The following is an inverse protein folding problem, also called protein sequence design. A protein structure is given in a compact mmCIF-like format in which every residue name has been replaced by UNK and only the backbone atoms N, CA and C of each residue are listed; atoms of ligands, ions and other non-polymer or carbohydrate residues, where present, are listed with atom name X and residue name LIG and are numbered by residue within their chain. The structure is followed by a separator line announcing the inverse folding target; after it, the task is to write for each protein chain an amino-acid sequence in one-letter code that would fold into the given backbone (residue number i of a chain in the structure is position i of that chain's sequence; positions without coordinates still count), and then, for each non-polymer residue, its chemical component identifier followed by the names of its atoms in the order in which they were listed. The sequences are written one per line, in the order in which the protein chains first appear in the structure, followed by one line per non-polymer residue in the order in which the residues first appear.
data_IF_323326851779
#
_entry.id   IF_323326851779
#
_cell.length_a   1.000
_cell.length_b   1.000
_cell.length_c   1.000
_cell.angle_alpha   90.00
_cell.angle_beta   90.00
_cell.angle_gamma   90.00
#
_symmetry.space_group_name_H-M   'P 1'
#
loop_
_entity.id
_entity.type
_entity.pdbx_description
1 polymer ?
#
# COMPACT_ATOMS: atom_id res chain seq x y z
N UNK A 1 7.40 -16.79 1.60
CA UNK A 1 6.62 -16.11 0.60
C UNK A 1 6.25 -14.51 1.39
N UNK A 2 6.13 -13.86 1.02
CA UNK A 2 6.16 -12.43 0.40
C UNK A 2 5.53 -11.73 1.86
N UNK A 3 6.50 -11.06 2.53
CA UNK A 3 6.82 -9.63 3.07
C UNK A 3 5.33 -9.04 3.66
N UNK A 4 5.04 -8.52 4.75
CA UNK A 4 3.62 -8.32 5.45
C UNK A 4 3.66 -6.44 5.19
N UNK A 5 4.28 -6.54 3.90
CA UNK A 5 3.43 -5.41 3.30
C UNK A 5 1.94 -5.67 2.49
N UNK A 6 0.75 -4.23 2.67
CA UNK A 6 -0.09 -4.94 1.85
C UNK A 6 0.50 -4.55 0.31
N UNK A 7 0.03 -5.80 -0.23
CA UNK A 7 0.42 -5.94 -1.70
C UNK A 7 -0.02 -4.51 -2.53
N UNK A 8 0.74 -3.25 -3.10
CA UNK A 8 0.19 -2.40 -3.39
C UNK A 8 -0.89 -2.70 -4.59
N UNK A 9 -0.61 -3.56 -4.44
CA UNK A 9 -1.01 -4.63 -6.16
C UNK A 9 -2.40 -5.72 -5.70
N UNK A 10 -3.81 -5.85 -5.95
CA UNK A 10 -4.48 -6.78 -5.69
C UNK A 10 -4.67 -6.97 -7.47
N UNK A 11 -5.05 -9.24 -6.89
CA UNK A 11 -4.75 -9.94 -8.20
C UNK A 11 -6.42 -9.69 -8.85
N UNK A 12 -5.70 -9.59 -10.08
CA UNK A 12 -7.01 -9.07 -10.74
C UNK A 12 -8.70 -10.51 -10.58
N UNK A 13 -8.16 -11.47 -10.11
CA UNK A 13 -9.40 -12.15 -9.68
C UNK A 13 -8.91 -12.89 -8.73
N UNK A 14 -10.48 -12.47 -7.46
CA UNK A 14 -10.46 -12.99 -6.76
C UNK A 14 -11.41 -12.27 -5.14
N UNK A 15 -11.97 -12.78 -4.30
CA UNK A 15 -12.26 -11.64 -2.76
C UNK A 15 -11.16 -11.43 -1.86
N UNK A 16 -10.91 -10.35 -1.95
CA UNK A 16 -9.96 -9.56 -0.94
C UNK A 16 -10.62 -8.50 0.46
N UNK A 17 -10.58 -8.98 1.59
CA UNK A 17 -10.83 -8.59 2.58
C UNK A 17 -10.07 -7.02 3.09
N UNK A 18 -11.37 -5.98 2.96
CA UNK A 18 -10.31 -4.48 3.26
C UNK A 18 -9.54 -4.86 4.87
N UNK A 19 -8.78 -3.92 5.38
CA UNK A 19 -8.43 -4.17 6.47
C UNK A 19 -7.59 -5.47 7.22
N UNK A 20 -7.89 -6.24 5.83
CA UNK A 20 -6.55 -7.33 6.16
C UNK A 20 -6.22 -8.31 4.57
N UNK A 21 -6.52 -7.99 3.64
CA UNK A 21 -5.86 -8.86 2.25
C UNK A 21 -5.88 -7.50 1.70
N UNK A 22 -6.34 -6.29 1.57
CA UNK A 22 -6.13 -5.14 0.53
C UNK A 22 -6.46 -3.65 1.56
N UNK A 23 -5.38 -2.71 1.08
CA UNK A 23 -5.48 -1.82 1.99
C UNK A 23 -6.56 -0.47 1.08
N UNK A 24 -7.47 0.01 2.43
CA UNK A 24 -7.79 0.95 1.76
C UNK A 24 -7.11 2.25 0.95
N UNK A 25 -7.72 2.61 -0.18
CA UNK A 25 -7.28 3.66 -0.78
C UNK A 25 -7.97 3.26 -2.62
N UNK A 26 -7.49 4.39 -3.14
CA UNK A 26 -7.79 4.18 -4.80
C UNK A 26 -6.90 3.50 -5.66
N UNK A 27 -7.46 2.41 -6.30
CA UNK A 27 -6.73 1.53 -7.13
C UNK A 27 -7.32 1.60 -8.94
N UNK A 28 -6.13 1.19 -9.61
CA UNK A 28 -6.39 1.30 -10.78
C UNK A 28 -6.40 0.08 -11.48
N UNK A 29 -6.69 -0.53 -12.47
CA UNK A 29 -6.54 -1.73 -13.60
C UNK A 29 -6.45 -1.05 -14.67
N UNK A 30 -5.25 -1.14 -15.61
CA UNK A 30 -4.94 -0.57 -16.93
C UNK A 30 -5.68 -1.09 -18.08
N UNK A 31 -6.12 -2.26 -17.97
CA UNK A 31 -7.16 -3.11 -18.29
C UNK A 31 -7.95 -3.94 -17.73
N UNK A 32 -9.81 -3.10 -18.18
CA UNK A 32 -10.63 -3.87 -17.03
C UNK A 32 -11.16 -4.77 -18.29
N UNK A 33 -11.19 -4.79 -19.85
CA UNK A 33 -12.28 -5.06 -20.23
C UNK A 33 -12.78 -6.16 -20.24
N UNK A 34 -14.11 -6.81 -19.84
CA UNK A 34 -15.06 -7.76 -20.26
C UNK A 34 -15.27 -8.43 -18.39
N UNK A 35 -14.32 -7.45 -17.72
CA UNK A 35 -14.52 -7.88 -16.25
C UNK A 35 -15.24 -7.38 -15.30
N UNK A 36 -15.17 -7.84 -14.52
CA UNK A 36 -16.15 -7.18 -12.96
C UNK A 36 -15.42 -6.87 -11.92
N UNK A 37 -15.52 -5.71 -11.01
CA UNK A 37 -15.53 -5.93 -10.11
C UNK A 37 -16.73 -5.62 -8.85
N UNK A 38 -16.75 -5.67 -7.16
CA UNK A 38 -18.10 -5.87 -6.64
C UNK A 38 -17.68 -5.53 -5.67
N UNK A 39 -17.65 -4.36 -4.61
CA UNK A 39 -16.98 -3.87 -3.12
C UNK A 39 -18.84 -4.08 -2.38
N UNK A 40 -18.15 -5.17 -1.07
CA UNK A 40 -19.05 -4.85 -0.21
C UNK A 40 -19.09 -3.89 0.97
N UNK A 41 -20.11 -3.28 0.85
CA UNK A 41 -20.09 -1.45 1.39
C UNK A 41 -20.46 -2.09 2.66
N UNK A 42 -20.42 -1.08 3.64
CA UNK A 42 -20.69 -0.95 4.94
C UNK A 42 -19.89 -2.42 6.15
N UNK A 43 -20.67 -2.60 7.82
CA UNK A 43 -19.91 -3.14 8.30
C UNK A 43 -20.50 -4.39 8.64
N UNK A 44 -21.25 -4.90 7.30
CA UNK A 44 -21.90 -6.24 7.47
C UNK A 44 -22.31 -6.81 5.86
N UNK A 45 -22.19 -6.21 5.14
CA UNK A 45 -22.98 -6.38 3.98
C UNK A 45 -23.84 -5.83 3.06
N UNK A 46 -23.52 -4.20 3.38
CA UNK A 46 -24.56 -3.39 2.95
C UNK A 46 -24.66 -3.47 1.58
N UNK A 47 -25.76 -2.60 0.69
CA UNK A 47 -26.11 -3.20 -0.77
C UNK A 47 -24.53 -2.98 -1.38
N UNK A 48 -24.20 -4.46 -1.74
CA UNK A 48 -23.10 -4.52 -2.78
C UNK A 48 -22.81 -3.50 -4.35
N UNK A 49 -21.63 -2.79 -4.40
CA UNK A 49 -21.95 -1.49 -4.84
C UNK A 49 -21.13 -2.08 -5.87
N UNK A 50 -21.15 -2.63 -7.47
CA UNK A 50 -20.43 -3.39 -8.38
C UNK A 50 -20.29 -2.63 -9.69
N UNK A 51 -19.43 -2.90 -10.83
CA UNK A 51 -19.75 -2.93 -12.19
C UNK A 51 -19.57 -4.13 -13.09
N UNK A 52 -20.41 -3.77 -13.80
CA UNK A 52 -20.30 -5.11 -15.06
C UNK A 52 -21.38 -4.53 -15.82
N UNK A 53 -20.87 -5.32 -17.22
CA UNK A 53 -19.47 -5.36 -18.00
C UNK A 53 -18.31 -4.17 -17.67
N UNK A 54 -17.00 -4.08 -17.33
CA UNK A 54 -16.05 -3.23 -17.23
C UNK A 54 -15.85 -2.93 -19.00
N UNK A 55 -15.53 -1.44 -19.33
CA UNK A 55 -15.34 -1.32 -20.33
C UNK A 55 -13.93 -1.24 -20.79
N UNK A 56 -13.79 -1.55 -22.45
CA UNK A 56 -12.40 -1.04 -22.76
C UNK A 56 -11.61 -0.14 -22.32
N UNK A 57 -10.39 -0.50 -21.39
CA UNK A 57 -9.65 0.86 -20.92
C UNK A 57 -9.40 0.78 -19.39
N UNK A 58 -8.55 1.95 -19.10
CA UNK A 58 -8.10 2.03 -17.58
C UNK A 58 -9.97 1.95 -16.69
N UNK A 59 -9.60 1.18 -15.48
CA UNK A 59 -10.59 1.35 -14.56
C UNK A 59 -10.24 1.59 -13.33
N UNK A 60 -10.73 2.95 -12.66
CA UNK A 60 -10.12 2.96 -11.47
C UNK A 60 -11.26 2.84 -10.56
N UNK A 61 -11.34 2.15 -8.91
CA UNK A 61 -11.66 2.54 -8.16
C UNK A 61 -11.06 2.87 -7.29
N UNK A 62 -12.47 3.65 -6.37
CA UNK A 62 -12.12 3.68 -4.73
C UNK A 62 -12.53 2.20 -3.62
N UNK A 63 -11.70 2.03 -2.75
CA UNK A 63 -11.69 1.19 -1.52
C UNK A 63 -12.15 1.93 -0.61
N UNK A 64 -13.84 1.76 0.07
CA UNK A 64 -13.03 2.76 1.09
C UNK A 64 -12.96 2.40 2.67
N UNK A 65 -12.16 2.72 3.34
CA UNK A 65 -11.86 2.16 4.86
C UNK A 65 -12.79 1.27 5.56
N UNK A 66 -14.38 1.78 5.32
CA UNK A 66 -15.23 1.17 5.95
C UNK A 66 -15.67 0.50 5.08
N UNK A 67 -15.50 -0.44 4.00
CA UNK A 67 -15.67 -1.37 3.19
C UNK A 67 -15.26 -2.63 3.98
N UNK A 68 -16.14 -4.15 3.55
CA UNK A 68 -15.49 -5.47 4.30
C UNK A 68 -15.04 -6.09 3.53
N UNK A 69 -15.13 -6.02 1.72
CA UNK A 69 -14.53 -6.63 0.38
C UNK A 69 -14.43 -6.49 -0.30
N UNK A 70 -13.73 -6.31 -1.06
CA UNK A 70 -13.69 -6.09 -2.72
C UNK A 70 -13.47 -7.73 -3.38
N UNK A 71 -14.22 -7.61 -4.29
CA UNK A 71 -14.12 -9.10 -5.05
C UNK A 71 -13.86 -8.29 -6.90
N UNK A 72 -12.69 -8.74 -7.48
CA UNK A 72 -12.92 -8.78 -8.91
C UNK A 72 -12.34 -9.34 -9.71
N UNK A 73 -12.69 -9.89 -10.47
CA UNK A 73 -12.73 -11.12 -12.00
C UNK A 73 -12.04 -9.88 -13.24
N UNK A 74 -10.79 -9.52 -13.41
CA UNK A 74 -10.02 -8.80 -14.15
C UNK A 74 -9.18 -9.56 -14.95
N UNK A 75 -8.52 -9.27 -16.07
CA UNK A 75 -7.58 -10.08 -16.55
C UNK A 75 -6.37 -9.64 -16.08
N UNK A 76 -6.21 -8.50 -15.51
CA UNK A 76 -4.73 -8.14 -14.77
C UNK A 76 -4.69 -7.93 -13.43
N UNK A 77 -4.35 -6.28 -13.07
CA UNK A 77 -4.33 -6.49 -11.48
C UNK A 77 -5.03 -4.94 -11.24
N UNK A 78 -5.03 -4.59 -10.22
CA UNK A 78 -5.74 -3.50 -9.74
C UNK A 78 -3.84 -3.25 -8.99
N UNK A 79 -3.83 -1.94 -9.07
CA UNK A 79 -2.67 -1.37 -8.83
C UNK A 79 -2.96 -0.15 -7.90
N UNK A 80 -2.88 0.20 -6.57
CA UNK A 80 -2.70 1.37 -5.86
C UNK A 80 -2.44 2.20 -6.44
N UNK A 81 -2.79 3.80 -6.27
CA UNK A 81 -2.51 5.25 -6.89
C UNK A 81 -2.78 6.21 -6.10
N UNK A 82 -3.39 6.00 -4.94
CA UNK A 82 -3.29 6.55 -3.90
C UNK A 82 -4.35 6.15 -2.47
N UNK A 83 -3.92 6.97 -1.95
CA UNK A 83 -4.62 6.66 -0.20
C UNK A 83 -5.74 6.81 -0.74
N UNK A 84 -7.07 6.63 0.35
CA UNK A 84 -9.04 6.65 0.31
C UNK A 84 -8.93 8.10 0.39
N UNK A 85 -9.71 8.83 -0.24
CA UNK A 85 -9.95 10.32 -0.64
C UNK A 85 -10.48 10.46 0.91
N UNK A 86 -10.19 11.35 1.70
CA UNK A 86 -11.00 11.90 2.96
C UNK A 86 -12.11 12.59 2.84
N UNK A 87 -13.10 12.46 3.77
CA UNK A 87 -14.74 12.62 3.47
C UNK A 87 -14.46 14.54 3.69
N UNK A 88 -15.32 14.87 2.39
CA UNK A 88 -15.26 16.31 2.02
C UNK A 88 -15.90 16.95 3.26
N UNK A 89 -16.70 16.12 4.08
CA UNK A 89 -17.35 16.88 5.24
C UNK A 89 -16.56 16.69 6.57
N UNK A 90 -14.98 16.72 6.66
CA UNK A 90 -14.33 16.56 7.83
C UNK A 90 -14.21 15.75 9.17
N UNK A 91 -15.77 14.63 8.68
CA UNK A 91 -15.83 13.83 9.83
C UNK A 91 -15.01 13.05 10.25
N UNK A 92 -14.35 12.62 11.19
CA UNK A 92 -13.00 11.50 11.52
C UNK A 92 -12.96 10.14 10.60
N UNK A 93 -12.37 10.22 9.97
CA UNK A 93 -11.83 8.70 9.26
C UNK A 93 -12.14 7.32 10.30
N UNK A 94 -13.60 7.12 9.64
CA UNK A 94 -14.28 5.64 10.73
C UNK A 94 -13.02 4.60 10.49
N UNK A 95 -12.25 3.93 11.98
CA UNK A 95 -11.18 3.18 11.81
C UNK A 95 -11.95 2.16 10.69
N UNK A 96 -10.42 1.52 10.34
CA UNK A 96 -10.94 0.19 9.06
C UNK A 96 -11.08 -0.95 9.96
N UNK A 97 -12.31 -1.87 9.48
CA UNK A 97 -12.04 -3.36 10.14
C UNK A 97 -10.94 -3.63 10.42
N UNK A 98 -10.79 -4.34 11.96
CA UNK A 98 -9.72 -5.44 12.69
C UNK A 98 -10.15 -6.93 12.68
N UNK A 99 -9.19 -7.48 11.95
CA UNK A 99 -9.15 -8.91 11.96
C UNK A 99 -8.17 -9.54 12.92
N UNK A 100 -8.62 -11.32 12.86
CA UNK A 100 -7.16 -11.98 13.86
C UNK A 100 -6.43 -12.15 12.63
N UNK A 101 -5.01 -12.18 12.76
CA UNK A 101 -4.36 -11.95 12.21
C UNK A 101 -4.21 -13.84 11.46
N UNK A 102 -4.35 -14.90 12.08
CA UNK A 102 -4.75 -16.04 12.16
C UNK A 102 -5.50 -16.09 11.47
N UNK A 103 -6.52 -15.54 11.45
CA UNK A 103 -7.61 -15.69 10.07
C UNK A 103 -7.91 -16.25 9.23
N UNK A 104 -6.88 -15.01 8.51
CA UNK A 104 -5.91 -15.53 7.24
C UNK A 104 -5.29 -16.25 6.16
N UNK A 105 -4.80 -17.02 7.19
CA UNK A 105 -4.02 -18.27 7.37
C UNK A 105 -4.92 -19.86 7.43
N UNK A 106 -5.83 -19.68 7.63
CA UNK A 106 -6.85 -20.50 8.16
C UNK A 106 -7.81 -20.19 6.83
N UNK A 107 -8.25 -19.61 6.52
CA UNK A 107 -9.33 -19.05 5.49
C UNK A 107 -8.60 -19.68 3.85
N UNK A 108 -7.20 -19.19 4.03
CA UNK A 108 -6.19 -19.74 2.79
C UNK A 108 -5.88 -21.50 3.01
N UNK A 109 -5.66 -22.32 4.35
CA UNK A 109 -5.85 -23.01 4.07
C UNK A 109 -7.51 -24.51 3.67
N UNK A 110 -8.76 -22.98 4.09
CA UNK A 110 -10.01 -23.48 3.75
C UNK A 110 -9.84 -24.00 2.54
N UNK A 111 -9.70 -22.82 1.38
CA UNK A 111 -9.94 -23.26 0.01
C UNK A 111 -8.43 -23.59 -0.26
N UNK A 112 -7.49 -23.77 0.36
CA UNK A 112 -6.68 -24.96 -0.47
C UNK A 112 -6.92 -26.32 -1.07
N UNK A 113 -7.50 -26.53 0.32
CA UNK A 113 -8.11 -28.16 0.30
C UNK A 113 -9.73 -28.15 -0.15
N UNK A 114 -10.19 -27.41 -0.63
CA UNK A 114 -11.17 -27.42 -1.68
C UNK A 114 -11.15 -27.03 -3.15
N UNK A 115 -10.05 -26.64 -3.49
CA UNK A 115 -9.68 -25.93 -4.82
C UNK A 115 -9.76 -27.43 -5.81
N UNK A 116 -9.58 -28.75 -5.60
CA UNK A 116 -9.24 -30.13 -5.72
C UNK A 116 -10.52 -30.25 -5.93
N UNK A 117 -11.45 -30.14 -4.95
CA UNK A 117 -12.84 -30.86 -5.56
C UNK A 117 -13.50 -29.86 -6.53
N UNK A 118 -13.65 -28.45 -7.00
CA UNK A 118 -14.19 -27.37 -7.59
C UNK A 118 -13.46 -27.87 -9.02
N UNK A 119 -12.12 -28.16 -8.72
CA UNK A 119 -11.52 -28.19 -10.41
C UNK A 119 -11.97 -29.62 -11.05
N UNK A 120 -12.61 -30.94 -10.12
CA UNK A 120 -13.23 -31.64 -10.56
C UNK A 120 -15.08 -31.72 -11.18
N UNK A 121 -15.43 -30.20 -10.72
CA UNK A 121 -16.84 -29.79 -11.22
C UNK A 121 -16.90 -29.88 -12.79
N UNK A 122 -16.06 -29.32 -13.74
CA UNK A 122 -16.18 -29.69 -14.98
C UNK A 122 -16.10 -30.94 -15.53
N UNK A 123 -15.29 -31.73 -14.89
CA UNK A 123 -15.35 -33.10 -14.87
C UNK A 123 -16.58 -34.10 -14.38
N UNK A 124 -17.58 -33.43 -13.70
CA UNK A 124 -18.58 -34.32 -13.28
C UNK A 124 -19.55 -34.11 -14.24
N UNK A 125 -19.48 -32.72 -14.57
CA UNK A 125 -20.58 -32.32 -15.27
C UNK A 125 -20.58 -32.89 -17.19
N UNK A 126 -19.29 -33.18 -17.27
CA UNK A 126 -18.72 -34.20 -18.59
C UNK A 126 -19.17 -35.73 -18.56
N UNK A 127 -18.78 -36.10 -17.00
CA UNK A 127 -19.26 -37.30 -16.62
C UNK A 127 -20.77 -37.71 -17.28
N UNK A 128 -21.48 -36.69 -16.37
CA UNK A 128 -22.86 -36.81 -16.63
C UNK A 128 -23.50 -36.78 -17.67
N UNK A 129 -22.63 -36.04 -18.72
CA UNK A 129 -23.28 -35.91 -19.91
C UNK A 129 -22.59 -37.24 -20.99
N UNK A 130 -21.71 -37.54 -20.32
CA UNK A 130 -21.58 -38.89 -21.15
C UNK A 130 -22.68 -39.95 -20.72
N UNK A 131 -22.85 -39.93 -19.28
CA UNK A 131 -23.81 -40.91 -18.93
C UNK A 131 -25.52 -40.78 -19.55
N UNK A 132 -25.51 -40.35 -19.87
CA UNK A 132 -27.32 -39.50 -20.51
C UNK A 132 -27.08 -39.55 -21.58
N UNK A 133 -25.68 -40.15 -22.32
CA UNK A 133 -25.89 -39.78 -24.19
C UNK A 133 -26.89 -41.00 -24.79
N UNK A 134 -27.06 -41.81 -24.32
CA UNK A 134 -27.68 -43.39 -25.05
C UNK A 134 -29.22 -42.85 -24.71
N UNK A 135 -29.47 -41.80 -23.73
CA UNK A 135 -31.04 -41.59 -23.50
C UNK A 135 -31.48 -40.13 -24.65
N UNK A 136 -30.20 -39.35 -24.59
CA UNK A 136 -30.79 -37.84 -25.13
C UNK A 136 -29.78 -37.37 -26.58
N UNK A 137 -29.19 -38.45 -26.79
CA UNK A 137 -28.48 -38.17 -28.07
C UNK A 137 -27.08 -36.95 -28.01
N UNK A 138 -26.50 -37.28 -29.60
CA UNK A 138 -25.12 -36.81 -29.40
C UNK A 138 -25.04 -34.97 -29.18
N UNK A 139 -26.36 -34.49 -29.31
CA UNK A 139 -26.40 -32.93 -28.97
C UNK A 139 -26.48 -32.87 -27.55
N UNK A 140 -26.66 -33.35 -27.16
CA UNK A 140 -27.03 -33.43 -25.76
C UNK A 140 -25.09 -33.04 -25.03
N UNK A 141 -24.36 -33.70 -25.56
CA UNK A 141 -22.99 -33.36 -25.52
C UNK A 141 -22.36 -32.43 -25.36
N UNK A 142 -22.97 -31.49 -26.35
CA UNK A 142 -22.54 -30.43 -26.83
C UNK A 142 -22.82 -29.62 -26.10
N UNK A 143 -24.11 -29.13 -25.57
CA UNK A 143 -24.88 -28.37 -24.63
C UNK A 143 -23.54 -28.79 -23.27
N UNK A 144 -23.27 -30.07 -22.37
CA UNK A 144 -22.73 -30.15 -21.92
C UNK A 144 -21.69 -30.02 -21.66
N UNK A 145 -20.69 -29.88 -22.74
CA UNK A 145 -19.23 -29.48 -23.21
C UNK A 145 -19.42 -28.35 -22.85
N UNK A 146 -20.26 -27.84 -23.58
CA UNK A 146 -20.31 -25.87 -23.27
C UNK A 146 -20.62 -25.61 -21.81
N UNK A 147 -22.30 -25.85 -21.21
CA UNK A 147 -21.76 -26.25 -19.61
C UNK A 147 -20.58 -26.55 -18.83
N UNK A 148 -19.89 -27.31 -19.17
CA UNK A 148 -18.66 -27.83 -18.41
C UNK A 148 -17.88 -26.97 -18.61
N UNK A 149 -17.37 -26.27 -20.08
CA UNK A 149 -16.69 -25.00 -20.11
C UNK A 149 -16.96 -23.63 -19.50
N UNK A 150 -18.31 -23.43 -19.40
CA UNK A 150 -18.67 -22.21 -18.79
C UNK A 150 -18.44 -22.29 -17.16
N UNK A 151 -18.86 -23.67 -16.37
CA UNK A 151 -18.29 -23.90 -15.20
C UNK A 151 -16.76 -23.90 -15.06
N UNK A 152 -16.12 -24.44 -15.89
CA UNK A 152 -14.49 -24.24 -15.45
C UNK A 152 -14.02 -22.97 -15.52
N UNK A 153 -14.67 -22.15 -16.38
CA UNK A 153 -14.42 -20.51 -16.16
C UNK A 153 -14.61 -19.48 -15.14
N UNK A 154 -16.19 -20.32 -15.02
CA UNK A 154 -16.76 -19.42 -14.10
C UNK A 154 -16.79 -20.18 -12.42
N UNK A 155 -16.86 -21.30 -11.94
CA UNK A 155 -17.41 -21.19 -10.87
C UNK A 155 -16.01 -21.81 -9.81
N UNK A 156 -14.88 -21.32 -10.30
CA UNK A 156 -13.52 -21.98 -9.30
C UNK A 156 -13.00 -20.70 -8.47
N UNK A 157 -13.62 -19.78 -8.92
CA UNK A 157 -13.52 -18.38 -8.29
C UNK A 157 -14.40 -18.05 -7.14
N UNK A 158 -15.82 -17.78 -8.17
CA UNK A 158 -16.96 -17.26 -7.52
C UNK A 158 -17.56 -18.40 -6.53
N UNK A 159 -17.65 -18.88 -6.54
CA UNK A 159 -17.75 -19.91 -5.75
C UNK A 159 -17.54 -20.13 -4.34
N UNK A 160 -15.72 -20.43 -4.36
CA UNK A 160 -14.96 -20.57 -3.39
C UNK A 160 -15.15 -19.25 -2.27
N UNK A 161 -15.10 -18.16 -3.09
CA UNK A 161 -14.97 -16.97 -2.60
C UNK A 161 -16.12 -16.57 -1.85
N UNK A 162 -17.56 -16.17 -2.39
CA UNK A 162 -18.76 -16.29 -1.72
C UNK A 162 -18.80 -17.13 -0.58
N UNK A 163 -18.55 -18.50 -0.86
CA UNK A 163 -17.94 -19.02 0.52
C UNK A 163 -17.28 -18.76 1.54
N UNK A 164 -16.03 -18.42 1.28
CA UNK A 164 -15.20 -17.56 2.53
C UNK A 164 -15.81 -16.39 2.99
N UNK A 165 -16.62 -15.34 1.99
CA UNK A 165 -17.42 -14.58 3.34
C UNK A 165 -18.32 -15.06 4.07
N UNK A 166 -19.26 -16.05 3.55
CA UNK A 166 -20.29 -16.55 4.68
C UNK A 166 -19.98 -17.65 5.45
N UNK A 167 -18.33 -18.09 5.41
CA UNK A 167 -17.76 -18.93 6.21
C UNK A 167 -16.96 -17.36 7.69
N UNK A 168 -16.67 -16.63 6.66
CA UNK A 168 -16.43 -14.64 7.88
C UNK A 168 -17.61 -14.88 8.41
N UNK A 169 -18.58 -14.93 8.40
CA UNK A 169 -19.86 -14.13 8.27
C UNK A 169 -20.16 -15.19 9.47
N UNK A 170 -20.48 -16.46 9.64
CA UNK A 170 -20.12 -17.56 10.59
C UNK A 170 -19.02 -17.72 11.80
N UNK A 171 -17.95 -16.97 11.57
CA UNK A 171 -17.11 -16.70 12.14
C UNK A 171 -16.85 -15.08 12.91
N UNK A 172 -17.82 -14.63 12.98
CA UNK A 172 -18.19 -13.29 13.54
C UNK A 172 -17.73 -12.48 14.43
N UNK A 173 -17.07 -13.69 15.28
CA UNK A 173 -16.11 -13.59 16.37
C UNK A 173 -14.65 -13.25 16.61
N UNK A 174 -14.49 -13.40 15.36
CA UNK A 174 -12.64 -13.11 14.76
C UNK A 174 -12.45 -12.15 14.16
N UNK A 175 -13.67 -11.35 13.73
CA UNK A 175 -13.50 -9.50 12.87
C UNK A 175 -14.31 -8.84 13.90
N UNK A 176 -13.69 -7.39 13.71
CA UNK A 176 -14.34 -6.56 14.40
C UNK A 176 -14.84 -5.46 13.39
N UNK A 177 -15.77 -4.75 13.59
CA UNK A 177 -16.04 -3.57 12.53
C UNK A 177 -16.52 -2.71 13.37
N UNK A 178 -16.61 -1.14 12.66
CA UNK A 178 -16.81 -0.09 13.53
C UNK A 178 -17.91 0.23 13.85
N UNK A 179 -19.02 -0.62 13.88
CA UNK A 179 -20.42 -0.93 14.92
C UNK A 179 -20.30 -1.31 16.27
N UNK A 180 -19.09 -2.09 16.15
CA UNK A 180 -18.42 -2.84 17.64
C UNK A 180 -18.16 -1.79 18.68
N UNK A 181 -17.85 -0.38 17.88
CA UNK A 181 -17.60 0.29 18.65
C UNK A 181 -18.06 1.30 19.18
N UNK A 182 -18.20 2.09 20.09
CA UNK A 182 -18.54 3.61 20.52
C UNK A 182 -17.67 4.26 20.35
N UNK A 183 -17.87 5.65 19.93
CA UNK A 183 -17.46 6.76 19.57
C UNK A 183 -16.01 6.93 20.02
N UNK A 184 -16.23 6.57 21.88
CA UNK A 184 -14.56 6.54 22.20
C UNK A 184 -13.46 5.33 21.81
N UNK A 185 -14.48 4.48 21.78
CA UNK A 185 -13.51 3.03 20.96
C UNK A 185 -13.15 3.10 19.82
N UNK A 186 -13.64 3.77 18.99
CA UNK A 186 -13.56 4.44 17.49
C UNK A 186 -12.69 5.10 17.59
N UNK A 187 -12.67 6.44 18.33
CA UNK A 187 -11.40 7.40 18.57
C UNK A 187 -10.07 6.96 18.54
N UNK A 188 -10.30 5.53 19.63
CA UNK A 188 -9.19 5.21 19.75
C UNK A 188 -8.66 3.84 19.30
N UNK A 189 -8.99 3.10 18.72
CA UNK A 189 -9.15 2.06 17.23
C UNK A 189 -8.06 2.90 16.19
N UNK A 190 -8.86 4.23 15.87
CA UNK A 190 -8.51 5.20 14.52
C UNK A 190 -6.76 5.68 15.01
N UNK A 191 -6.55 5.98 16.67
CA UNK A 191 -4.98 6.33 17.10
C UNK A 191 -4.17 5.24 16.60
N UNK A 192 -4.67 4.26 17.41
CA UNK A 192 -3.82 2.68 17.14
C UNK A 192 -3.47 2.38 15.31
N UNK A 193 -4.45 2.34 14.42
CA UNK A 193 -4.12 2.48 13.25
C UNK A 193 -3.36 3.16 12.65
N UNK A 194 -3.43 4.76 12.80
CA UNK A 194 -2.44 5.31 12.48
C UNK A 194 -1.10 5.14 13.35
N UNK A 195 -0.66 4.67 14.54
CA UNK A 195 0.55 4.66 15.37
C UNK A 195 1.38 3.48 14.28
N UNK A 196 0.42 2.09 14.14
CA UNK A 196 0.57 1.22 13.29
C UNK A 196 1.03 1.01 12.14
N UNK A 197 0.08 1.87 11.35
CA UNK A 197 0.89 2.72 9.89
C UNK A 197 1.93 3.30 9.55
N UNK A 198 1.97 4.58 10.64
CA UNK A 198 3.40 5.19 11.02
C UNK A 198 4.74 4.34 10.96
N UNK A 199 4.68 3.09 11.65
CA UNK A 199 5.67 1.94 11.55
C UNK A 199 5.72 1.57 10.55
N UNK A 200 4.52 0.37 9.79
CA UNK A 200 4.73 -0.25 8.82
C UNK A 200 5.24 1.02 7.58
N UNK A 201 4.69 2.14 7.42
CA UNK A 201 5.43 3.17 6.07
C UNK A 201 6.08 3.46 6.05
N UNK A 202 6.87 3.49 7.53
CA UNK A 202 8.42 4.28 7.52
C UNK A 202 9.35 3.35 6.47
N UNK A 203 10.60 4.15 6.03
CA UNK A 203 11.64 4.02 5.24
C UNK A 203 12.74 3.12 6.32
N UNK A 204 12.75 3.38 7.28
CA UNK A 204 13.25 2.39 8.25
C UNK A 204 12.46 0.63 8.38
N UNK A 205 11.75 0.68 8.50
CA UNK A 205 11.22 -0.03 8.15
C UNK A 205 10.62 -0.95 7.48
N UNK A 206 10.99 -0.12 5.81
CA UNK A 206 10.87 -0.80 4.29
C UNK A 206 12.50 -1.26 4.05
N UNK A 207 13.29 -0.88 4.50
CA UNK A 207 14.46 -1.28 4.60
C UNK A 207 15.19 -2.64 5.11
N UNK A 208 14.32 -2.84 5.93
CA UNK A 208 15.02 -3.29 7.29
C UNK A 208 15.78 -3.18 8.20
N UNK A 209 15.72 -1.64 8.36
CA UNK A 209 16.59 -1.32 9.39
C UNK A 209 16.34 -2.03 11.28
N UNK A 210 14.88 -2.11 10.68
CA UNK A 210 13.80 -2.32 11.95
C UNK A 210 13.97 -3.94 11.66
N UNK A 211 13.37 -4.43 12.45
CA UNK A 211 13.45 -5.98 12.71
C UNK A 211 11.71 -6.22 11.65
N UNK A 212 11.66 -6.00 10.56
CA UNK A 212 10.30 -5.95 9.60
C UNK A 212 9.57 -7.19 9.88
N UNK A 213 10.01 -8.54 10.15
CA UNK A 213 9.64 -9.15 10.08
C UNK A 213 8.55 -10.07 11.72
N UNK A 214 9.73 -9.39 13.13
CA UNK A 214 8.68 -8.76 14.03
C UNK A 214 7.39 -7.75 13.85
N UNK A 215 8.05 -7.07 13.44
CA UNK A 215 6.73 -5.78 12.95
C UNK A 215 5.76 -6.26 12.38
N UNK A 216 5.96 -7.29 11.33
CA UNK A 216 4.57 -7.68 10.20
C UNK A 216 3.95 -8.75 10.96
N UNK A 217 4.08 -9.42 12.46
CA UNK A 217 3.72 -10.33 13.13
C UNK A 217 3.05 -9.69 14.05
N UNK A 218 3.74 -9.00 14.85
CA UNK A 218 3.56 -8.71 16.38
C UNK A 218 2.45 -7.45 15.93
N UNK A 219 2.86 -6.38 15.24
CA UNK A 219 1.86 -4.98 15.38
C UNK A 219 0.53 -5.22 14.99
N UNK A 220 -0.11 -6.27 13.89
CA UNK A 220 -1.07 -6.59 13.71
C UNK A 220 -1.59 -7.65 14.76
N UNK A 221 -1.15 -8.08 15.25
CA UNK A 221 -1.59 -8.91 16.86
C UNK A 221 -1.74 -7.76 18.01
N UNK A 222 -0.74 -6.75 18.21
CA UNK A 222 -1.26 -5.77 18.51
C UNK A 222 -2.52 -5.06 18.40
N UNK A 223 -2.64 -4.29 17.58
CA UNK A 223 -3.98 -3.98 16.84
C UNK A 223 -5.17 -4.94 17.17
N UNK A 224 -5.22 -6.19 16.60
CA UNK A 224 -6.41 -7.12 16.87
C UNK A 224 -6.30 -7.36 18.81
N UNK A 225 -5.71 -7.43 19.33
CA UNK A 225 -5.49 -7.27 20.97
C UNK A 225 -6.02 -6.09 21.53
N UNK A 226 -6.04 -5.29 20.95
CA UNK A 226 -6.60 -3.65 21.52
C UNK A 226 -7.62 -3.75 21.05
N UNK A 227 -8.28 -3.78 20.13
CA UNK A 227 -9.39 -4.05 19.23
C UNK A 227 -10.67 -4.47 19.80
N UNK A 228 -10.07 -5.85 20.65
CA UNK A 228 -10.70 -6.95 21.22
C UNK A 228 -11.39 -6.24 22.71
N UNK A 229 -10.66 -5.51 23.26
CA UNK A 229 -10.26 -4.69 24.61
C UNK A 229 -11.71 -4.32 24.14
N UNK A 230 -11.63 -2.96 23.67
CA UNK A 230 -12.14 -2.10 23.04
C UNK A 230 -13.45 -2.17 22.63
N UNK A 231 -13.83 -2.90 21.91
CA UNK A 231 -15.18 -3.43 21.64
C UNK A 231 -15.67 -4.07 23.09
N UNK A 232 -14.75 -4.88 23.86
CA UNK A 232 -15.52 -5.41 25.47
C UNK A 232 -16.18 -3.95 25.92
N UNK A 233 -15.14 -3.06 25.71
CA UNK A 233 -15.44 -1.57 26.81
C UNK A 233 -16.24 -1.01 26.00
N UNK A 234 -16.74 -1.11 24.85
CA UNK A 234 -18.08 -0.41 24.37
C UNK A 234 -19.05 -0.97 24.16
N UNK A 235 -19.24 -2.62 24.50
CA UNK A 235 -20.23 -3.23 25.00
C UNK A 235 -20.99 -2.71 26.12
N UNK A 236 -19.81 -2.81 27.16
CA UNK A 236 -20.16 -3.15 28.77
C UNK A 236 -20.45 -1.42 29.00
N UNK A 237 -20.20 -0.50 28.14
CA UNK A 237 -20.79 0.90 28.29
C UNK A 237 -21.99 0.74 27.91
N UNK A 238 -22.38 0.60 26.84
CA UNK A 238 -23.72 -0.12 26.45
C UNK A 238 -24.59 -0.15 27.23
N UNK A 239 -24.11 -1.91 27.63
CA UNK A 239 -25.19 -2.27 28.66
C UNK A 239 -25.24 -1.89 30.05
N UNK A 240 -24.01 -0.52 30.60
CA UNK A 240 -24.64 0.20 31.57
C UNK A 240 -24.98 1.05 31.24
N UNK A 241 -25.86 1.67 30.16
CA UNK A 241 -26.23 2.88 29.72
C UNK A 241 -27.53 2.37 29.99
N UNK A 242 -28.21 1.61 29.66
CA UNK A 242 -29.73 0.67 28.90
C UNK A 242 -29.64 0.26 30.26
N UNK A 243 -28.90 -0.30 31.68
CA UNK A 243 -29.43 -0.88 32.82
C UNK A 243 -29.40 1.06 33.83
N UNK A 244 -28.93 1.81 33.18
CA UNK A 244 -29.07 3.54 34.03
C UNK A 244 -29.98 4.58 33.62
N UNK A 245 -30.62 4.20 32.40
CA UNK A 245 -31.60 4.84 31.38
C UNK A 245 -32.55 5.32 31.91
N UNK A 246 -33.18 5.28 33.19
CA UNK A 246 -34.01 5.50 33.78
C UNK A 246 -33.98 6.47 35.22
N UNK A 247 -35.29 6.98 35.88
CA UNK A 247 -34.72 6.95 37.31
C UNK A 247 -34.66 6.13 38.11
N UNK A 248 -33.02 6.05 38.25
CA UNK A 248 -32.83 5.08 39.27
C UNK A 248 -32.86 4.91 40.50
N UNK A 249 -32.90 3.98 41.10
CA UNK A 249 -33.19 4.34 42.57
C UNK A 249 -31.78 3.79 43.34
N UNK A 250 -30.93 4.45 44.62
CA UNK A 250 -30.40 4.92 44.62
C UNK A 250 -29.47 3.82 44.91
N UNK A 251 -29.86 2.61 45.59
CA UNK A 251 -29.24 1.21 45.87
C UNK A 251 -28.90 0.53 44.52
N UNK A 252 -29.29 1.00 43.23
CA UNK A 252 -28.68 0.16 42.36
C UNK A 252 -27.59 1.17 41.38
N UNK A 253 -27.08 2.53 41.90
CA UNK A 253 -26.42 3.10 41.29
C UNK A 253 -25.24 2.49 42.49
N UNK A 254 -25.38 2.61 43.46
CA UNK A 254 -24.21 2.29 44.31
C UNK A 254 -24.04 0.70 44.19
N UNK A 255 -24.52 -0.13 43.63
CA UNK A 255 -24.22 -1.52 43.21
C UNK A 255 -23.69 -1.47 41.50
N UNK A 256 -24.04 -0.34 40.77
CA UNK A 256 -22.89 -0.51 39.50
C UNK A 256 -21.72 -0.01 39.81
N UNK A 257 -21.29 0.95 40.81
CA UNK A 257 -20.35 1.56 40.90
C UNK A 257 -18.69 1.09 40.65
N UNK A 258 -18.80 -0.20 41.81
CA UNK A 258 -17.46 -0.94 41.60
C UNK A 258 -17.69 -1.91 40.05
N UNK A 259 -18.96 -2.07 39.50
CA UNK A 259 -18.28 -2.22 38.46
C UNK A 259 -17.65 -1.25 37.19
N UNK A 260 -17.99 0.02 37.61
CA UNK A 260 -17.92 0.90 36.72
C UNK A 260 -16.10 1.73 37.07
N UNK A 261 -15.80 1.34 37.96
CA UNK A 261 -14.65 1.63 38.45
C UNK A 261 -13.60 0.28 37.96
N UNK A 262 -14.42 -1.15 38.10
CA UNK A 262 -13.75 -2.03 36.92
C UNK A 262 -12.84 -1.75 35.85
N UNK A 263 -14.49 -1.35 35.21
CA UNK A 263 -14.31 -0.80 33.58
C UNK A 263 -13.17 0.43 33.17
N UNK A 264 -13.38 1.58 34.14
CA UNK A 264 -12.10 2.46 34.26
C UNK A 264 -10.74 1.91 34.40
N UNK A 265 -10.22 1.24 34.84
CA UNK A 265 -9.37 0.37 35.45
C UNK A 265 -8.92 -0.17 33.76
N UNK A 266 -9.68 -1.10 33.43
CA UNK A 266 -9.68 -1.56 31.80
C UNK A 266 -9.53 -0.57 30.94
N UNK A 267 -9.83 0.40 31.21
CA UNK A 267 -9.66 1.91 29.78
C UNK A 267 -8.05 2.38 30.05
N UNK A 268 -7.81 2.87 31.23
CA UNK A 268 -6.72 2.78 31.33
C UNK A 268 -4.93 2.64 31.67
N UNK A 269 -5.84 1.47 31.51
CA UNK A 269 -4.83 -0.28 30.92
C UNK A 269 -4.81 0.10 29.76
N UNK A 270 -5.45 -0.04 28.99
CA UNK A 270 -5.86 -0.04 27.25
C UNK A 270 -5.07 1.68 27.01
N UNK A 271 -5.64 2.92 27.42
CA UNK A 271 -5.04 3.77 26.80
C UNK A 271 -3.29 3.93 27.31
N UNK A 272 -2.60 3.30 28.02
CA UNK A 272 -1.39 3.40 28.56
C UNK A 272 -0.71 2.63 27.51
N UNK A 273 -1.35 1.59 26.96
CA UNK A 273 -0.72 0.61 25.50
C UNK A 273 -1.03 1.09 24.22
N UNK A 274 -1.87 2.50 24.09
CA UNK A 274 -1.89 2.51 22.82
C UNK A 274 -1.13 3.73 23.49
N UNK A 275 -0.86 4.54 24.12
CA UNK A 275 0.58 5.60 24.28
C UNK A 275 1.66 5.21 24.25
N UNK A 276 2.20 3.65 24.43
CA UNK A 276 3.64 3.29 24.53
C UNK A 276 3.60 2.71 22.70
N UNK A 277 2.22 2.41 22.07
CA UNK A 277 2.64 2.18 20.76
C UNK A 277 2.71 3.29 19.92
N UNK A 278 2.08 4.48 20.11
CA UNK A 278 2.57 5.93 19.40
C UNK A 278 3.75 6.36 20.06
N UNK A 279 4.46 6.21 21.18
CA UNK A 279 5.66 6.38 21.31
C UNK A 279 6.53 5.86 20.62
N UNK A 280 6.14 4.55 20.14
CA UNK A 280 6.87 4.05 19.37
C UNK A 280 6.51 4.38 17.81
N UNK A 281 6.08 4.86 17.53
CA UNK A 281 5.58 5.22 16.10
C UNK A 281 6.56 6.24 15.67
N UNK A 282 6.60 7.45 16.69
CA UNK A 282 7.36 9.06 17.09
C UNK A 282 8.69 8.36 16.92
N UNK A 283 9.54 7.17 17.83
CA UNK A 283 10.59 7.15 17.54
C UNK A 283 11.04 6.64 16.40
N UNK A 284 10.12 6.05 15.47
CA UNK A 284 10.63 5.37 14.19
C UNK A 284 10.67 6.70 13.32
N UNK A 285 9.39 7.60 13.35
CA UNK A 285 9.33 8.37 12.39
C UNK A 285 10.72 9.30 12.65
N UNK A 286 11.33 9.84 14.34
CA UNK A 286 12.64 10.00 14.39
C UNK A 286 13.89 9.92 13.47
N UNK A 287 13.98 8.01 13.80
CA UNK A 287 14.76 7.73 12.47
C UNK A 287 14.77 7.80 11.33
N UNK A 288 13.65 7.88 10.80
CA UNK A 288 13.21 8.19 9.59
C UNK A 288 14.06 9.31 9.50
N UNK A 289 13.81 10.43 10.15
CA UNK A 289 14.28 11.77 9.78
C UNK A 289 15.83 11.54 9.46
N UNK A 290 16.83 10.88 10.48
CA UNK A 290 17.94 10.66 10.82
C UNK A 290 18.55 10.24 9.23
N UNK A 291 18.02 9.26 8.58
CA UNK A 291 18.10 8.29 7.94
C UNK A 291 17.96 9.28 6.71
N UNK A 292 17.07 10.16 6.77
CA UNK A 292 16.91 11.48 5.45
C UNK A 292 18.01 12.03 5.33
N UNK A 293 18.42 12.49 6.51
CA UNK A 293 19.88 13.43 6.98
C UNK A 293 21.04 12.72 6.59
N UNK A 294 21.03 11.17 6.84
CA UNK A 294 21.77 10.66 6.33
C UNK A 294 22.17 10.76 4.94
N UNK A 295 21.13 10.46 4.39
CA UNK A 295 21.28 10.29 2.64
C UNK A 295 21.65 11.77 2.17
N UNK A 296 21.00 12.74 2.48
CA UNK A 296 21.42 13.51 2.21
C UNK A 296 22.66 14.66 2.18
N UNK A 297 23.33 14.26 3.22
CA UNK A 297 24.77 14.20 3.79
C UNK A 297 25.26 13.26 2.51
N UNK A 298 25.27 12.38 2.13
CA UNK A 298 26.03 11.51 1.25
C UNK A 298 25.96 12.09 -0.45
N UNK A 299 24.81 12.44 -0.62
CA UNK A 299 24.66 12.84 -1.87
C UNK A 299 25.39 14.25 -2.14
N UNK A 300 26.00 15.34 -0.69
CA UNK A 300 26.53 16.35 -0.66
C UNK A 300 27.83 15.99 -0.92
N UNK A 301 28.06 14.99 -0.09
CA UNK A 301 29.56 14.47 -0.19
C UNK A 301 29.95 13.94 -1.60
N UNK A 302 29.22 13.41 -2.43
CA UNK A 302 29.33 12.68 -3.96
C UNK A 302 29.43 14.45 -4.95
N UNK A 303 28.97 15.00 -4.11
CA UNK A 303 28.84 15.98 -5.29
C UNK A 303 30.07 16.90 -4.87
N UNK A 304 30.87 17.27 -3.74
CA UNK A 304 31.59 17.74 -3.26
C UNK A 304 32.76 17.05 -4.38
N UNK A 305 33.00 16.20 -4.59
CA UNK A 305 33.94 15.62 -5.64
C UNK A 305 34.23 16.85 -6.66
N UNK A 306 32.82 16.46 -6.83
CA UNK A 306 33.00 17.29 -8.93
C UNK A 306 33.66 19.05 -8.31
N UNK A 307 33.16 19.33 -6.84
CA UNK A 307 33.72 21.08 -6.73
C UNK A 307 35.56 20.68 -6.87
N UNK A 308 35.62 19.59 -5.81
CA UNK A 308 37.04 19.23 -6.02
C UNK A 308 37.63 19.38 -7.17
N UNK A 309 37.31 18.78 -8.24
CA UNK A 309 37.94 18.37 -9.45
C UNK A 309 38.10 19.98 -10.16
N UNK A 310 36.67 20.91 -10.18
CA UNK A 310 36.54 21.72 -10.74
C UNK A 310 38.00 22.99 -9.54
N UNK A 311 38.32 23.12 -8.45
CA UNK A 311 39.56 23.44 -8.20
C UNK A 311 40.77 23.35 -8.55
N UNK A 312 40.58 22.08 -8.45
CA UNK A 312 42.21 21.35 -9.28
C UNK A 312 42.52 21.79 -10.65
N UNK A 313 40.98 21.66 -11.55
CA UNK A 313 41.55 22.39 -12.85
C UNK A 313 41.63 23.75 -12.94
N UNK A 314 40.80 24.60 -12.14
CA UNK A 314 41.17 25.79 -11.98
C UNK A 314 42.78 26.68 -12.14
N UNK A 315 43.40 25.78 -10.42
CA UNK A 315 44.82 25.91 -10.41
C UNK A 315 45.58 24.93 -11.44
N UNK A 316 45.19 23.98 -11.87
CA UNK A 316 46.65 23.93 -13.47
C UNK A 316 46.20 25.02 -14.14
N UNK A 317 44.84 25.69 -14.76
CA UNK A 317 44.66 26.49 -15.42
C UNK A 317 45.85 28.15 -15.21
N UNK A 318 45.75 28.26 -13.46
CA UNK A 318 46.65 29.82 -13.23
C UNK A 318 48.02 28.73 -13.34
N UNK A 319 48.61 27.92 -13.63
CA UNK A 319 49.89 27.23 -13.83
C UNK A 319 50.19 27.48 -15.33
N UNK A 320 48.99 27.42 -15.94
CA UNK A 320 49.52 27.71 -17.31
C UNK A 320 49.26 29.00 -17.95
N UNK A 321 49.06 29.82 -17.02
CA UNK A 321 49.19 31.38 -17.66
C UNK A 321 50.70 31.70 -17.62
N UNK A 322 51.83 31.60 -16.67
CA UNK A 322 53.10 32.12 -17.05
C UNK A 322 53.95 31.24 -18.31
N UNK A 323 53.29 30.08 -19.03
CA UNK A 323 53.47 29.49 -19.85
C UNK A 323 52.92 30.46 -21.31
N UNK A 324 51.52 30.66 -21.44
CA UNK A 324 51.07 31.50 -22.47
C UNK A 324 51.86 32.38 -22.54
N UNK A 325 52.12 33.33 -21.34
CA UNK A 325 52.83 34.44 -21.22
C UNK A 325 54.12 34.69 -22.14
N UNK A 326 54.61 33.36 -22.23
CA UNK A 326 55.80 32.98 -23.16
C UNK A 326 55.86 32.72 -24.42
N UNK A 327 55.02 31.97 -24.62
CA UNK A 327 54.66 32.36 -25.95
C UNK A 327 54.34 33.50 -26.62
N UNK A 328 53.22 33.92 -26.09
CA UNK A 328 52.83 35.47 -26.42
C UNK A 328 54.43 36.61 -26.45
N UNK A 329 55.15 36.24 -25.95
CA UNK A 329 56.58 37.59 -25.91
C UNK A 329 57.41 36.83 -27.01
N UNK A 330 57.61 35.20 -27.62
CA UNK A 330 57.88 34.84 -28.69
C UNK A 330 57.38 34.87 -29.60
N UNK A 331 56.03 35.47 -30.16
CA UNK A 331 55.01 35.98 -31.06
C UNK A 331 55.24 36.79 -31.40
N UNK A 332 55.68 37.76 -30.60
CA UNK A 332 55.85 39.82 -30.62
C UNK A 332 57.15 39.65 -31.04
N UNK A 333 58.24 38.91 -30.51
CA UNK A 333 59.88 38.83 -31.36
C UNK A 333 59.50 38.38 -32.99
N UNK A 334 58.70 36.97 -32.94
CA UNK A 334 58.86 36.69 -33.99
C UNK A 334 58.40 37.51 -35.31
N UNK A 335 57.09 38.13 -34.60
CA UNK A 335 56.09 39.40 -36.01
C UNK A 335 57.51 40.61 -35.35
N UNK A 336 57.80 41.02 -34.96
CA UNK A 336 59.38 42.25 -34.77
C UNK A 336 60.64 41.72 -36.07
N UNK A 337 61.08 40.26 -35.87
CA UNK A 337 61.80 39.87 -36.71
C UNK A 337 61.40 40.03 -38.38
N UNK A 338 60.38 39.47 -38.42
CA UNK A 338 59.34 39.02 -39.88
C UNK A 338 59.27 40.79 -40.74
N UNK A 339 58.84 42.11 -39.27
CA UNK A 339 58.90 42.91 -39.99
C UNK A 339 60.10 43.68 -40.66
N UNK A 340 61.97 43.61 -39.69
CA UNK A 340 62.73 43.83 -39.96
C UNK A 340 62.76 43.77 -41.51
N UNK A 341 62.81 41.86 -41.31
CA UNK A 341 63.44 41.37 -42.62
C UNK A 341 62.34 42.23 -43.84
N UNK A 342 61.01 41.96 -43.82
CA UNK A 342 60.45 42.57 -45.03
C UNK A 342 60.74 44.30 -45.30
N UNK A 343 61.37 45.17 -43.85
CA UNK A 343 61.43 46.63 -44.60
C UNK A 343 63.03 46.56 -44.99
N UNK A 344 64.19 45.55 -44.66
CA UNK A 344 65.41 45.01 -44.94
C UNK A 344 64.91 44.49 -46.79
N UNK A 345 63.67 43.74 -47.19
CA UNK A 345 63.51 43.63 -48.19
C UNK A 345 62.81 44.49 -48.69
N UNK A 346 62.33 45.56 -48.39
CA UNK A 346 61.78 46.81 -49.31
C UNK A 346 62.65 47.75 -49.81
N UNK A 347 63.84 48.05 -48.66
CA UNK A 347 65.15 48.74 -48.88
C UNK A 347 65.71 48.28 -50.24
N UNK A 348 65.81 46.98 -50.04
CA UNK A 348 66.72 46.17 -51.34
C UNK A 348 66.08 46.50 -52.58
N UNK A 349 64.52 46.24 -52.37
CA UNK A 349 63.62 46.58 -53.28
C UNK A 349 63.48 48.10 -54.30
N UNK A 350 63.90 49.18 -53.57
CA UNK A 350 64.23 50.65 -54.01
C UNK A 350 64.97 50.90 -54.34
N UNK A 351 66.58 49.71 -54.21
CA UNK A 351 67.65 49.94 -55.02
C UNK A 351 67.66 49.49 -56.81
N UNK A 352 66.68 48.70 -56.72
CA UNK A 352 66.21 48.38 -58.34
C UNK A 352 65.97 49.15 -58.95
N UNK A 353 66.74 49.66 -60.01
CA UNK A 353 66.66 50.78 -61.23
C UNK A 353 65.08 50.48 -62.17
N UNK A 354 64.38 51.82 -62.41
CA UNK A 354 63.50 51.27 -62.79
C UNK A 354 63.33 50.76 -64.20
N UNK A 355 62.74 49.57 -64.97
CA UNK A 355 62.73 48.82 -66.03
C UNK A 355 62.65 50.09 -67.00
N UNK A 356 63.87 50.21 -68.22
CA UNK A 356 63.96 50.38 -69.48
C UNK A 356 62.81 50.36 -70.11
#
# INVERSE_FOLDING_TARGET
MTSGAWNDSIPGIGTFFVGIDVAPGRYRCEDGKGGWWVRFTGPGGGEPVGSWPLPPGPTEIEIAPTDFAFETHVSTYWRRIAPPSTPEDGSPAEPRPVADPALRAELDTIVARRRPLVWLAPLTVLGIGVLGSPLLGSLWLIGLGMLAVLVALGTPSVSLDLRRARELERRRDRYLTPQDFDDEGRAMLSRVQAAVDAVRDSEVNREGLLDSVDNAVTLPRQEWEIAQVLARQSKLRAEQEELGGGAMLPEVEAAMAPLRAKLEVSVEAVTRRVEALERYAERVRAADEVLHAQRRLEAIAEKAHEYDELVADTVRDDLALPAIARLTEQSDELVRTLRERLAKAAEAGGELPPPS
#
